data_IF_969721432364
#
_entry.id   IF_969721432364
#
_cell.length_a   1.000
_cell.length_b   1.000
_cell.length_c   1.000
_cell.angle_alpha   90.00
_cell.angle_beta   90.00
_cell.angle_gamma   90.00
#
_symmetry.space_group_name_H-M   'P 1'
#
loop_
_entity.id
_entity.type
_entity.pdbx_description
1 polymer ?
#
# COMPACT_ATOMS: atom_id res chain seq x y z
N UNK A 1 33.03 -12.41 44.79
CA UNK A 1 34.40 -13.11 45.06
C UNK A 1 34.22 -13.87 43.64
N UNK A 2 35.63 -13.96 43.27
CA UNK A 2 36.33 -14.98 42.08
C UNK A 2 35.44 -14.39 41.00
N UNK A 3 36.35 -13.97 39.59
CA UNK A 3 37.08 -14.00 38.92
C UNK A 3 37.04 -15.61 37.78
N UNK A 4 37.62 -15.08 36.90
CA UNK A 4 38.51 -15.07 35.75
C UNK A 4 38.39 -14.53 34.32
N UNK A 5 38.37 -13.62 34.16
CA UNK A 5 39.40 -13.64 32.83
C UNK A 5 39.79 -14.02 31.25
N UNK A 6 39.52 -13.45 30.61
CA UNK A 6 40.68 -12.37 30.27
C UNK A 6 40.76 -12.34 28.44
N UNK A 7 40.56 -11.42 27.62
CA UNK A 7 41.06 -10.66 26.32
C UNK A 7 41.44 -11.33 25.51
N UNK A 8 41.91 -10.99 23.99
CA UNK A 8 42.74 -9.50 23.72
C UNK A 8 42.45 -9.08 22.26
N UNK A 9 42.17 -7.79 22.45
CA UNK A 9 42.67 -6.90 21.44
C UNK A 9 42.13 -7.16 19.96
N UNK A 10 42.27 -6.36 19.08
CA UNK A 10 43.33 -5.78 18.09
C UNK A 10 42.70 -5.07 16.76
N UNK A 11 42.73 -4.15 16.84
CA UNK A 11 42.95 -2.86 15.66
C UNK A 11 42.74 -2.84 14.24
N UNK A 12 41.96 -2.75 13.55
CA UNK A 12 42.15 -1.78 12.31
C UNK A 12 43.21 -1.62 11.58
N UNK A 13 43.86 -2.10 10.56
CA UNK A 13 44.67 -1.40 9.23
C UNK A 13 44.09 -2.07 8.35
N UNK A 14 44.27 -1.85 7.12
CA UNK A 14 45.24 -1.59 5.46
C UNK A 14 44.25 -2.86 4.49
N UNK A 15 44.20 -2.43 3.54
CA UNK A 15 44.24 -2.61 2.23
C UNK A 15 44.85 -3.65 1.28
N UNK A 16 43.75 -3.89 -0.27
CA UNK A 16 43.75 -4.60 -1.29
C UNK A 16 43.85 -6.52 -1.50
N UNK A 17 43.17 -6.37 -2.34
CA UNK A 17 42.41 -8.06 -2.43
C UNK A 17 43.62 -9.16 -2.82
N UNK A 18 43.24 -10.22 -2.07
CA UNK A 18 44.08 -11.34 -2.44
C UNK A 18 43.29 -12.13 -3.63
N UNK A 19 43.52 -12.27 -4.70
CA UNK A 19 44.14 -13.35 -5.75
C UNK A 19 43.40 -14.51 -5.88
N UNK A 20 42.57 -14.40 -6.56
CA UNK A 20 41.03 -15.68 -6.79
C UNK A 20 42.06 -16.51 -7.55
N UNK A 21 42.86 -17.59 -7.25
CA UNK A 21 43.21 -18.76 -8.42
C UNK A 21 42.16 -19.07 -9.21
N UNK A 22 42.20 -19.20 -10.21
CA UNK A 22 41.31 -19.73 -10.97
C UNK A 22 42.66 -21.14 -11.48
N UNK A 23 41.71 -22.13 -11.74
CA UNK A 23 42.28 -23.30 -12.11
C UNK A 23 42.73 -23.50 -13.87
N UNK A 24 43.94 -24.07 -13.90
CA UNK A 24 44.84 -24.02 -15.14
C UNK A 24 43.91 -25.23 -15.95
N UNK A 25 43.45 -24.61 -16.81
CA UNK A 25 42.70 -25.70 -18.37
C UNK A 25 43.98 -26.12 -19.00
N UNK A 26 43.80 -26.95 -20.35
CA UNK A 26 45.12 -27.77 -20.75
C UNK A 26 45.38 -26.99 -22.11
N UNK A 27 47.06 -27.20 -22.46
CA UNK A 27 48.04 -26.35 -23.10
C UNK A 27 47.87 -26.69 -25.28
N UNK A 28 46.67 -26.63 -25.46
CA UNK A 28 46.40 -26.51 -26.54
C UNK A 28 45.04 -25.31 -27.47
N UNK A 29 45.18 -24.26 -27.36
CA UNK A 29 45.01 -23.44 -28.06
C UNK A 29 45.21 -21.75 -27.40
N UNK A 30 46.84 -21.73 -27.16
CA UNK A 30 47.47 -20.57 -26.95
C UNK A 30 47.84 -19.96 -28.18
N UNK A 31 47.20 -19.19 -28.60
CA UNK A 31 47.83 -18.03 -29.56
C UNK A 31 46.86 -17.67 -30.84
N UNK A 32 45.78 -16.19 -30.01
CA UNK A 32 44.97 -15.46 -30.96
C UNK A 32 44.81 -13.94 -30.70
N UNK A 33 44.63 -14.07 -29.05
CA UNK A 33 44.55 -12.63 -28.22
C UNK A 33 45.23 -12.52 -26.75
N UNK A 34 46.23 -13.06 -26.86
CA UNK A 34 47.14 -12.74 -25.76
C UNK A 34 47.72 -11.38 -25.12
N UNK A 35 47.80 -10.45 -26.38
CA UNK A 35 48.10 -9.39 -26.20
C UNK A 35 47.07 -8.18 -25.80
N UNK A 36 45.79 -8.74 -25.75
CA UNK A 36 44.45 -7.34 -25.48
C UNK A 36 44.27 -7.25 -23.86
N UNK A 37 44.64 -8.00 -22.81
CA UNK A 37 43.61 -8.55 -22.09
C UNK A 37 42.42 -8.49 -21.82
N UNK A 38 42.23 -9.15 -20.31
CA UNK A 38 40.49 -9.89 -19.73
C UNK A 38 39.96 -9.06 -19.69
N UNK A 39 39.40 -7.86 -20.75
CA UNK A 39 37.95 -7.31 -20.45
C UNK A 39 37.16 -7.99 -22.03
N UNK A 40 36.19 -7.56 -21.47
CA UNK A 40 35.19 -7.57 -23.10
C UNK A 40 35.56 -6.54 -24.19
N UNK A 41 35.95 -4.84 -23.78
CA UNK A 41 36.12 -4.75 -24.70
C UNK A 41 37.55 -4.53 -25.53
N UNK A 42 38.62 -5.28 -24.69
CA UNK A 42 39.48 -6.03 -25.31
C UNK A 42 39.29 -7.33 -26.24
N UNK A 43 38.17 -7.80 -25.95
CA UNK A 43 37.84 -9.41 -26.86
C UNK A 43 37.53 -8.84 -28.11
N UNK A 44 36.58 -7.71 -27.90
CA UNK A 44 36.10 -7.15 -29.48
C UNK A 44 36.75 -6.52 -30.35
N UNK A 45 38.26 -6.03 -29.37
CA UNK A 45 39.28 -5.22 -30.13
C UNK A 45 40.24 -6.34 -30.96
N UNK A 46 40.31 -7.43 -30.48
CA UNK A 46 40.71 -8.84 -30.81
C UNK A 46 39.90 -9.20 -31.70
N UNK A 47 38.77 -9.20 -32.11
CA UNK A 47 37.42 -9.58 -32.79
C UNK A 47 37.65 -8.94 -34.00
N UNK A 48 37.71 -7.78 -33.64
CA UNK A 48 38.08 -6.52 -35.27
C UNK A 48 38.67 -6.76 -35.89
N UNK A 49 40.01 -7.02 -34.97
CA UNK A 49 41.51 -7.66 -36.02
C UNK A 49 41.56 -8.86 -36.65
N UNK A 50 40.71 -10.11 -35.95
CA UNK A 50 40.86 -11.39 -36.77
C UNK A 50 40.06 -11.32 -37.90
N UNK A 51 38.68 -10.52 -37.56
CA UNK A 51 38.06 -10.02 -38.96
C UNK A 51 38.73 -9.84 -39.98
N UNK A 52 39.02 -8.69 -39.91
CA UNK A 52 40.18 -7.88 -40.54
C UNK A 52 40.87 -8.94 -41.38
N UNK A 53 41.57 -9.36 -40.74
CA UNK A 53 42.73 -10.77 -40.85
C UNK A 53 41.85 -11.70 -42.00
N UNK A 54 41.24 -12.22 -41.78
CA UNK A 54 40.08 -13.05 -42.06
C UNK A 54 39.65 -12.70 -43.73
N UNK A 55 39.59 -10.98 -44.04
CA UNK A 55 38.99 -10.54 -45.07
C UNK A 55 40.45 -9.95 -46.17
N UNK A 56 41.43 -9.88 -45.17
CA UNK A 56 42.75 -9.89 -46.30
C UNK A 56 43.29 -10.97 -46.97
N UNK A 57 42.83 -12.21 -46.07
CA UNK A 57 43.23 -13.28 -46.80
C UNK A 57 42.59 -13.90 -47.72
N UNK A 58 41.18 -13.32 -48.33
CA UNK A 58 39.91 -13.83 -49.31
C UNK A 58 40.31 -12.70 -50.44
N UNK A 59 41.07 -11.44 -50.75
CA UNK A 59 41.20 -10.67 -51.51
C UNK A 59 42.17 -11.34 -52.58
N UNK A 60 42.97 -12.72 -52.83
CA UNK A 60 43.39 -13.60 -54.04
C UNK A 60 42.41 -14.48 -54.42
N UNK A 61 41.70 -14.11 -54.15
CA UNK A 61 40.23 -15.19 -55.08
C UNK A 61 38.58 -14.47 -55.17
N UNK A 62 38.71 -13.41 -56.32
CA UNK A 62 37.31 -13.34 -56.73
C UNK A 62 36.95 -12.10 -56.59
N UNK A 63 37.34 -11.52 -57.86
CA UNK A 63 36.50 -10.65 -58.83
C UNK A 63 35.14 -10.00 -58.24
N UNK A 64 35.46 -8.52 -58.19
CA UNK A 64 33.74 -7.62 -58.88
C UNK A 64 32.64 -8.36 -58.10
N UNK A 65 32.19 -7.07 -57.10
CA UNK A 65 30.87 -5.86 -57.59
C UNK A 65 30.80 -5.16 -56.78
N UNK A 66 31.31 -3.34 -57.18
CA UNK A 66 30.66 -2.37 -56.03
C UNK A 66 29.89 -2.69 -55.69
N UNK A 67 29.21 -2.02 -54.39
CA UNK A 67 27.56 -1.74 -54.17
C UNK A 67 28.01 -0.31 -54.12
N UNK A 68 27.19 0.46 -54.85
CA UNK A 68 26.73 1.76 -54.60
C UNK A 68 25.64 1.80 -53.86
N UNK A 69 25.64 3.16 -53.20
CA UNK A 69 24.55 3.68 -52.37
C UNK A 69 23.44 4.33 -53.27
N UNK A 70 21.93 3.79 -53.17
CA UNK A 70 21.11 4.17 -53.58
C UNK A 70 20.11 4.27 -52.84
N UNK A 71 19.46 5.94 -52.77
CA UNK A 71 18.53 6.56 -52.12
C UNK A 71 17.01 5.81 -52.51
N UNK A 72 16.39 5.96 -51.08
CA UNK A 72 15.48 5.87 -50.52
C UNK A 72 14.54 7.23 -51.34
N UNK A 73 13.49 6.72 -52.38
CA UNK A 73 12.57 7.87 -52.38
C UNK A 73 11.23 6.80 -53.18
N UNK A 74 10.50 7.19 -52.69
CA UNK A 74 8.92 6.79 -53.44
C UNK A 74 8.29 6.12 -52.75
N UNK A 75 7.40 6.37 -51.53
CA UNK A 75 6.21 6.02 -51.06
C UNK A 75 4.68 6.29 -52.49
N UNK A 76 4.33 4.97 -52.73
CA UNK A 76 2.62 5.48 -53.28
C UNK A 76 1.62 5.48 -51.85
N UNK A 77 0.78 6.31 -52.29
CA UNK A 77 -0.71 7.02 -51.42
C UNK A 77 -1.20 5.63 -50.79
N UNK A 78 -2.30 5.62 -50.13
CA UNK A 78 -3.63 5.75 -49.53
C UNK A 78 -4.31 6.65 -49.24
N UNK A 79 -5.55 6.82 -49.92
CA UNK A 79 -6.35 7.71 -49.66
C UNK A 79 -7.52 7.55 -48.80
N UNK A 80 -8.54 8.11 -48.44
CA UNK A 80 -8.94 8.09 -46.75
C UNK A 80 -10.45 7.80 -46.19
N UNK A 81 -10.37 6.66 -45.54
CA UNK A 81 -11.72 6.72 -44.59
C UNK A 81 -11.78 6.83 -43.08
N UNK A 82 -12.52 8.37 -43.31
CA UNK A 82 -13.38 8.64 -41.73
C UNK A 82 -13.90 7.51 -41.22
N UNK A 83 -14.10 7.66 -39.91
CA UNK A 83 -14.86 7.35 -38.90
C UNK A 83 -15.06 7.94 -37.55
N UNK A 84 -16.17 8.44 -36.90
CA UNK A 84 -15.94 9.23 -35.72
C UNK A 84 -16.28 8.01 -34.80
N UNK A 85 -15.99 8.33 -33.49
CA UNK A 85 -16.77 7.61 -32.24
C UNK A 85 -15.91 8.13 -30.92
N UNK A 86 -15.92 9.20 -30.35
CA UNK A 86 -16.25 9.32 -28.63
C UNK A 86 -14.83 9.03 -27.71
N UNK A 87 -14.61 9.96 -27.04
CA UNK A 87 -12.88 9.81 -26.15
C UNK A 87 -13.11 9.13 -24.78
N UNK A 88 -14.35 8.02 -24.60
CA UNK A 88 -13.97 7.72 -23.13
C UNK A 88 -14.42 6.17 -22.66
N UNK A 89 -13.60 5.30 -23.16
CA UNK A 89 -13.35 4.17 -23.33
C UNK A 89 -11.84 3.14 -23.03
N UNK A 90 -11.81 2.77 -21.79
CA UNK A 90 -10.44 2.07 -21.25
C UNK A 90 -10.97 0.88 -21.52
N UNK A 91 -9.74 0.11 -22.26
CA UNK A 91 -9.98 -1.22 -22.35
C UNK A 91 -9.46 -2.12 -21.25
N UNK A 92 -10.50 -2.49 -20.62
CA UNK A 92 -10.18 -3.77 -20.21
C UNK A 92 -9.28 -4.73 -20.30
N UNK A 93 -8.45 -5.22 -19.93
CA UNK A 93 -7.38 -6.84 -20.26
C UNK A 93 -8.85 -7.70 -20.20
N UNK A 94 -8.86 -8.38 -21.33
CA UNK A 94 -9.96 -9.55 -21.96
C UNK A 94 -8.94 -11.00 -21.54
N UNK A 95 -9.23 -12.01 -20.90
CA UNK A 95 -8.98 -12.90 -20.97
C UNK A 95 -8.93 -13.48 -22.04
N UNK A 96 -7.87 -14.81 -21.93
CA UNK A 96 -6.98 -15.56 -23.53
C UNK A 96 -7.05 -16.38 -22.52
N UNK A 97 -7.76 -17.55 -22.80
CA UNK A 97 -8.02 -18.99 -23.21
C UNK A 97 -6.60 -19.42 -23.58
N UNK A 98 -6.41 -20.51 -23.04
CA UNK A 98 -5.11 -21.93 -23.93
C UNK A 98 -5.72 -22.14 -24.58
N UNK A 99 -5.69 -22.37 -25.78
CA UNK A 99 -5.93 -22.92 -27.46
C UNK A 99 -4.34 -23.69 -27.61
N UNK A 100 -4.53 -24.87 -27.38
CA UNK A 100 -3.49 -26.14 -27.90
C UNK A 100 -3.38 -26.32 -29.12
N UNK A 101 -3.12 -25.59 -30.11
CA UNK A 101 -3.27 -26.55 -31.64
C UNK A 101 -1.96 -26.62 -32.23
N UNK A 102 -1.47 -27.75 -32.42
CA UNK A 102 -1.04 -28.18 -33.60
C UNK A 102 0.56 -27.85 -33.84
N UNK A 103 1.35 -28.22 -33.67
CA UNK A 103 2.19 -28.18 -34.78
C UNK A 103 2.50 -27.66 -35.61
N UNK A 104 3.10 -27.08 -36.10
CA UNK A 104 4.36 -26.42 -37.05
C UNK A 104 5.64 -26.69 -36.92
N UNK A 105 6.17 -27.42 -37.37
CA UNK A 105 7.51 -28.25 -37.22
C UNK A 105 8.41 -26.85 -38.32
N UNK A 106 8.70 -26.12 -37.19
CA UNK A 106 10.05 -25.14 -38.00
C UNK A 106 11.18 -26.25 -37.94
N UNK A 107 11.05 -26.74 -39.27
CA UNK A 107 12.40 -27.69 -40.01
C UNK A 107 13.31 -26.83 -40.02
N UNK A 108 14.43 -27.26 -38.97
CA UNK A 108 15.77 -26.61 -39.36
C UNK A 108 16.35 -26.39 -40.95
N UNK A 109 16.87 -24.93 -41.58
CA UNK A 109 17.44 -25.03 -42.71
C UNK A 109 18.19 -26.23 -43.50
N UNK A 110 17.62 -27.02 -44.50
CA UNK A 110 18.72 -27.30 -45.40
C UNK A 110 20.01 -26.75 -45.83
N UNK A 111 21.00 -27.67 -45.31
CA UNK A 111 22.68 -27.46 -45.70
C UNK A 111 22.30 -27.34 -47.00
N UNK A 112 22.79 -26.08 -47.92
CA UNK A 112 22.85 -25.51 -48.67
C UNK A 112 24.99 -26.35 -48.66
N UNK A 113 25.42 -26.87 -49.52
CA UNK A 113 26.57 -27.31 -50.00
C UNK A 113 27.45 -26.26 -51.00
N UNK A 114 27.68 -25.43 -50.13
CA UNK A 114 28.56 -24.50 -51.38
C UNK A 114 29.81 -24.54 -50.26
N UNK A 115 30.82 -25.55 -51.10
CA UNK A 115 32.56 -25.49 -50.51
C UNK A 115 33.18 -24.54 -50.33
N UNK A 116 33.07 -24.22 -48.94
CA UNK A 116 33.84 -23.04 -48.77
C UNK A 116 34.88 -23.95 -48.29
N UNK A 117 36.39 -23.88 -48.26
CA UNK A 117 37.78 -24.66 -47.68
C UNK A 117 37.26 -24.01 -45.93
N UNK A 118 37.23 -24.75 -45.74
CA UNK A 118 37.37 -25.11 -43.71
C UNK A 118 38.33 -23.85 -43.54
N UNK A 119 38.15 -22.79 -43.19
CA UNK A 119 39.00 -21.61 -42.74
C UNK A 119 38.62 -22.18 -40.92
N UNK A 120 39.75 -22.19 -39.88
CA UNK A 120 39.83 -22.58 -38.89
C UNK A 120 39.48 -21.17 -38.23
N UNK A 121 38.84 -19.95 -39.13
CA UNK A 121 38.78 -18.86 -38.14
C UNK A 121 36.94 -19.10 -38.03
N UNK A 122 36.32 -19.85 -38.89
CA UNK A 122 34.95 -19.76 -38.70
C UNK A 122 34.13 -20.38 -37.64
N UNK A 123 34.96 -21.75 -37.37
CA UNK A 123 34.43 -22.16 -35.71
C UNK A 123 34.28 -21.05 -34.65
N UNK A 124 35.98 -20.47 -34.73
CA UNK A 124 35.85 -19.76 -33.39
C UNK A 124 35.33 -18.27 -33.12
N UNK A 125 34.44 -17.96 -34.69
CA UNK A 125 33.32 -16.70 -34.68
C UNK A 125 32.14 -17.39 -34.28
N UNK A 126 31.91 -18.84 -34.31
CA UNK A 126 30.59 -19.31 -33.88
C UNK A 126 30.66 -19.26 -32.32
N UNK A 127 31.84 -20.07 -32.11
CA UNK A 127 32.36 -19.90 -30.54
C UNK A 127 31.90 -18.50 -29.73
N UNK A 128 32.70 -17.11 -30.31
CA UNK A 128 32.37 -15.96 -29.76
C UNK A 128 31.09 -15.47 -30.33
N UNK A 129 30.16 -15.82 -31.09
CA UNK A 129 29.16 -14.81 -30.68
C UNK A 129 28.06 -15.47 -30.55
N UNK A 130 28.46 -16.99 -29.79
CA UNK A 130 27.65 -17.88 -28.56
C UNK A 130 28.02 -17.22 -27.61
N UNK A 131 29.15 -16.89 -26.77
CA UNK A 131 29.55 -16.42 -25.89
C UNK A 131 29.10 -14.96 -26.01
N UNK A 132 28.95 -13.81 -26.88
CA UNK A 132 28.08 -12.64 -27.21
C UNK A 132 26.82 -12.78 -26.50
N UNK A 133 26.36 -14.04 -27.54
CA UNK A 133 24.76 -13.78 -26.90
C UNK A 133 24.05 -14.33 -25.70
N UNK A 134 25.25 -15.39 -24.69
CA UNK A 134 24.82 -15.34 -23.43
C UNK A 134 24.96 -14.72 -22.66
N UNK A 135 26.27 -13.78 -22.60
CA UNK A 135 26.65 -12.62 -22.15
C UNK A 135 25.66 -11.27 -22.17
N UNK A 136 24.98 -11.03 -23.24
CA UNK A 136 23.86 -10.66 -23.53
C UNK A 136 22.50 -10.62 -23.04
N UNK A 137 22.38 -12.22 -22.73
CA UNK A 137 21.10 -12.54 -22.50
C UNK A 137 21.45 -12.68 -20.47
N UNK A 138 22.42 -12.60 -20.15
CA UNK A 138 22.92 -11.92 -19.03
C UNK A 138 22.96 -10.94 -18.36
N UNK A 139 23.37 -10.09 -19.58
CA UNK A 139 22.73 -8.69 -19.00
C UNK A 139 21.48 -7.81 -19.01
N UNK A 140 20.70 -8.66 -20.09
CA UNK A 140 19.15 -8.28 -20.64
C UNK A 140 18.22 -8.98 -19.15
N UNK A 141 18.87 -10.00 -18.71
CA UNK A 141 18.14 -10.55 -17.76
C UNK A 141 18.63 -10.15 -16.27
N UNK A 142 19.69 -9.69 -15.99
CA UNK A 142 20.23 -8.90 -14.71
C UNK A 142 19.15 -7.46 -14.74
N UNK A 143 19.41 -6.57 -15.89
CA UNK A 143 18.46 -5.50 -16.07
C UNK A 143 17.22 -5.81 -16.05
N UNK A 144 16.71 -6.49 -16.28
CA UNK A 144 15.27 -6.78 -16.32
C UNK A 144 14.88 -6.62 -14.78
N UNK A 145 15.77 -7.95 -14.06
CA UNK A 145 15.30 -8.21 -12.76
C UNK A 145 16.13 -6.93 -11.70
N UNK A 146 16.85 -6.13 -11.93
CA UNK A 146 16.52 -5.20 -10.94
C UNK A 146 16.15 -4.01 -11.40
N UNK A 147 15.24 -3.84 -12.58
CA UNK A 147 14.06 -2.98 -13.14
C UNK A 147 13.12 -3.32 -12.35
N UNK A 148 12.77 -4.69 -12.18
CA UNK A 148 11.68 -5.17 -11.98
C UNK A 148 11.54 -5.41 -10.20
N UNK A 149 12.68 -5.28 -9.30
CA UNK A 149 13.21 -4.62 -8.20
C UNK A 149 12.75 -3.54 -7.46
N UNK A 150 13.08 -2.51 -8.67
CA UNK A 150 13.27 -1.27 -7.92
C UNK A 150 11.55 -0.59 -8.50
N UNK A 151 10.77 -1.18 -9.05
CA UNK A 151 9.28 -1.16 -9.43
C UNK A 151 8.54 -1.91 -8.64
N UNK A 152 9.47 -2.96 -8.23
CA UNK A 152 8.17 -3.38 -6.83
C UNK A 152 8.75 -2.64 -5.31
N UNK A 153 9.76 -2.23 -5.30
CA UNK A 153 10.07 -1.19 -4.30
C UNK A 153 9.44 0.37 -4.51
N UNK A 154 9.12 0.84 -5.61
CA UNK A 154 8.42 1.78 -5.61
C UNK A 154 6.79 1.79 -5.60
N UNK A 155 6.51 0.35 -6.38
CA UNK A 155 5.29 -0.11 -5.56
C UNK A 155 4.57 -0.17 -4.25
N UNK A 156 5.63 -0.85 -3.40
CA UNK A 156 5.44 -1.19 -1.82
C UNK A 156 5.49 0.30 -1.31
N UNK A 157 6.38 1.30 -1.65
CA UNK A 157 6.07 2.46 -1.70
C UNK A 157 4.51 3.49 -1.25
N UNK A 158 4.24 3.30 -2.42
CA UNK A 158 2.96 3.99 -3.30
C UNK A 158 2.07 2.98 -2.20
N UNK A 159 2.15 1.99 -2.22
CA UNK A 159 1.13 1.29 -1.18
C UNK A 159 0.68 1.56 0.04
N UNK A 160 2.04 2.06 0.59
CA UNK A 160 2.08 2.55 2.20
C UNK A 160 1.71 3.58 2.47
N UNK A 161 2.51 4.74 1.47
CA UNK A 161 1.43 5.73 1.08
C UNK A 161 0.06 6.00 1.23
N UNK A 162 -0.47 5.31 0.50
CA UNK A 162 -1.96 5.27 -0.05
C UNK A 162 -2.48 4.99 1.09
N UNK A 163 -2.11 3.95 2.15
CA UNK A 163 -2.53 3.50 3.30
C UNK A 163 -2.39 4.51 4.31
N UNK A 164 -1.58 5.45 4.11
CA UNK A 164 -1.05 6.01 5.43
C UNK A 164 -2.56 7.09 5.03
N UNK A 165 -2.65 8.04 3.55
CA UNK A 165 -3.36 8.82 3.51
C UNK A 165 -5.12 8.64 3.46
N UNK A 166 -5.31 7.25 3.62
CA UNK A 166 -6.79 6.82 3.46
C UNK A 166 -6.96 6.91 5.18
N UNK A 167 -5.85 6.97 6.13
CA UNK A 167 -6.23 6.74 7.85
C UNK A 167 -6.11 8.09 8.03
N UNK A 168 -5.40 8.90 7.28
CA UNK A 168 -5.76 10.87 7.63
C UNK A 168 -7.10 10.79 7.32
N UNK A 169 -7.29 10.61 6.02
CA UNK A 169 -8.66 11.29 5.41
C UNK A 169 -9.80 10.16 6.23
N UNK A 170 -9.57 9.51 6.65
CA UNK A 170 -10.59 8.69 7.79
C UNK A 170 -10.95 9.52 8.94
N UNK A 171 -9.47 9.85 9.51
CA UNK A 171 -9.88 10.20 10.71
C UNK A 171 -10.48 11.65 11.10
N UNK A 172 -9.92 12.59 10.10
CA UNK A 172 -10.52 14.01 9.64
C UNK A 172 -11.94 13.71 9.76
N UNK A 173 -12.05 12.91 8.62
CA UNK A 173 -13.69 12.95 8.36
C UNK A 173 -14.26 12.65 9.67
N UNK A 174 -13.90 11.69 10.53
CA UNK A 174 -14.60 11.17 11.56
C UNK A 174 -15.29 12.34 12.64
N UNK A 175 -13.48 13.68 12.67
CA UNK A 175 -13.30 14.39 13.89
C UNK A 175 -14.63 15.65 13.31
N UNK A 176 -14.60 15.70 12.04
CA UNK A 176 -15.43 16.68 11.17
C UNK A 176 -16.57 16.61 11.67
N UNK A 177 -17.31 15.48 11.24
CA UNK A 177 -18.20 15.06 11.92
C UNK A 177 -18.73 14.78 13.08
N UNK A 178 -18.18 14.37 13.85
CA UNK A 178 -18.69 15.23 15.31
C UNK A 178 -18.62 16.52 15.82
N UNK A 179 -17.58 17.77 15.36
CA UNK A 179 -17.91 18.80 15.14
C UNK A 179 -18.91 19.21 14.88
N UNK A 180 -19.57 18.91 13.50
CA UNK A 180 -20.83 19.18 12.73
C UNK A 180 -22.23 18.82 13.74
N UNK A 181 -21.49 17.28 14.45
CA UNK A 181 -22.80 16.47 15.37
C UNK A 181 -22.97 17.53 16.48
N UNK A 182 -22.22 17.82 17.30
CA UNK A 182 -22.14 19.35 17.92
C UNK A 182 -22.44 20.13 18.04
N UNK A 183 -22.65 20.89 16.79
CA UNK A 183 -22.55 21.96 16.49
C UNK A 183 -24.40 22.64 15.72
N UNK A 184 -24.95 21.47 15.31
CA UNK A 184 -26.08 20.69 14.69
C UNK A 184 -26.87 20.62 16.24
N UNK A 185 -26.24 19.77 17.03
CA UNK A 185 -26.95 19.43 18.27
C UNK A 185 -28.83 19.95 18.83
N UNK A 186 -29.57 19.73 18.49
CA UNK A 186 -31.12 20.47 19.20
C UNK A 186 -30.52 21.04 20.64
N UNK A 187 -30.87 21.88 21.17
CA UNK A 187 -30.44 22.70 21.98
C UNK A 187 -31.76 23.70 23.07
N UNK A 188 -31.81 23.45 24.22
CA UNK A 188 -33.23 23.91 24.97
C UNK A 188 -32.28 24.39 26.65
N UNK A 189 -32.64 25.19 26.45
CA UNK A 189 -32.09 26.64 27.96
C UNK A 189 -33.03 26.62 28.84
N UNK A 190 -32.85 26.76 30.12
CA UNK A 190 -33.48 26.76 30.94
C UNK A 190 -32.79 27.90 32.15
N UNK A 191 -33.17 28.86 32.06
CA UNK A 191 -32.44 30.26 33.58
C UNK A 191 -30.52 29.93 32.40
N UNK A 192 -29.94 29.84 33.37
CA UNK A 192 -28.38 29.73 33.24
C UNK A 192 -27.96 28.19 32.75
N UNK A 193 -28.76 27.23 32.68
CA UNK A 193 -28.42 26.29 31.85
C UNK A 193 -29.12 25.63 30.61
N UNK A 194 -28.19 25.24 29.87
CA UNK A 194 -28.47 24.81 28.35
C UNK A 194 -28.00 23.07 28.44
N UNK A 195 -29.80 22.51 27.90
CA UNK A 195 -29.45 21.11 27.42
C UNK A 195 -29.19 20.93 25.98
N UNK A 196 -28.44 19.82 25.30
CA UNK A 196 -28.38 19.90 24.30
C UNK A 196 -27.96 18.24 23.85
N UNK A 197 -29.14 17.46 22.80
CA UNK A 197 -28.75 16.03 22.08
C UNK A 197 -27.82 15.95 21.00
N UNK A 198 -26.82 15.22 21.39
CA UNK A 198 -25.91 14.78 20.75
C UNK A 198 -26.54 13.53 19.94
N UNK A 199 -27.38 13.46 18.66
CA UNK A 199 -27.47 12.26 17.90
C UNK A 199 -26.53 11.00 17.84
N UNK A 200 -25.63 10.96 17.47
CA UNK A 200 -24.54 10.02 17.76
C UNK A 200 -24.84 8.94 18.71
N UNK A 201 -24.50 7.86 18.37
CA UNK A 201 -25.21 6.72 19.41
C UNK A 201 -23.62 6.52 19.96
N UNK A 202 -23.36 6.64 21.06
CA UNK A 202 -22.22 5.97 21.46
C UNK A 202 -22.19 5.37 23.33
N UNK A 203 -21.01 4.56 23.75
CA UNK A 203 -21.39 4.32 25.15
C UNK A 203 -21.63 4.98 26.00
N UNK A 204 -21.95 4.85 27.12
CA UNK A 204 -22.06 5.74 28.55
C UNK A 204 -20.99 6.48 28.60
N UNK A 205 -19.80 5.75 28.87
CA UNK A 205 -18.56 5.76 28.56
C UNK A 205 -17.73 7.11 28.14
N UNK A 206 -17.94 6.73 27.01
CA UNK A 206 -17.50 7.63 25.62
C UNK A 206 -18.63 9.09 25.77
N UNK A 207 -19.95 8.84 25.86
CA UNK A 207 -20.85 9.89 25.60
C UNK A 207 -20.63 10.83 26.94
N UNK A 208 -20.14 10.81 28.02
CA UNK A 208 -19.56 11.05 29.28
C UNK A 208 -18.46 12.25 28.96
N UNK A 209 -17.20 11.22 28.46
CA UNK A 209 -16.04 11.79 28.15
C UNK A 209 -16.15 13.08 26.59
N UNK A 210 -17.29 12.19 26.04
CA UNK A 210 -17.88 13.89 24.73
C UNK A 210 -18.44 14.73 25.36
N UNK A 211 -19.48 15.02 26.21
CA UNK A 211 -19.94 16.07 27.44
C UNK A 211 -18.54 16.93 27.32
N UNK A 212 -17.94 15.99 28.01
CA UNK A 212 -16.56 16.95 29.34
C UNK A 212 -15.89 17.97 28.51
N UNK A 213 -15.79 17.14 26.70
CA UNK A 213 -14.85 17.56 25.74
C UNK A 213 -16.10 19.12 25.19
N UNK A 214 -17.05 18.75 25.39
CA UNK A 214 -17.86 20.08 24.94
C UNK A 214 -17.89 21.37 26.20
N UNK A 215 -17.03 21.05 27.05
CA UNK A 215 -17.52 21.85 28.32
C UNK A 215 -18.62 21.70 29.01
N UNK A 216 -18.91 20.54 29.47
CA UNK A 216 -20.80 20.30 29.47
C UNK A 216 -20.34 18.67 30.87
N UNK A 217 -21.23 18.27 30.91
CA UNK A 217 -21.38 16.89 31.50
C UNK A 217 -22.78 16.08 30.63
N UNK A 218 -22.92 14.36 31.16
CA UNK A 218 -24.18 14.44 30.93
C UNK A 218 -24.99 14.84 32.05
N UNK A 219 -26.28 14.62 31.02
CA UNK A 219 -27.21 15.82 32.49
C UNK A 219 -28.12 15.26 33.59
N UNK A 220 -27.19 15.65 34.49
CA UNK A 220 -28.06 15.64 35.56
C UNK A 220 -29.34 16.30 35.72
N UNK A 221 -30.57 15.46 36.26
CA UNK A 221 -31.65 15.80 36.18
C UNK A 221 -32.31 16.16 38.00
N UNK A 222 -32.77 17.49 38.26
CA UNK A 222 -32.80 17.56 39.74
C UNK A 222 -34.61 17.99 39.77
N UNK A 223 -35.11 17.58 38.80
CA UNK A 223 -36.45 18.54 38.62
C UNK A 223 -37.15 17.74 37.88
N UNK A 224 -38.35 18.06 38.29
CA UNK A 224 -39.61 17.78 37.23
C UNK A 224 -39.60 18.10 35.14
N UNK A 225 -39.11 19.76 36.04
CA UNK A 225 -38.82 21.07 34.65
C UNK A 225 -37.68 20.03 34.00
N UNK A 226 -36.85 19.57 34.32
CA UNK A 226 -34.99 19.36 34.15
C UNK A 226 -35.67 18.08 32.89
N UNK A 227 -36.24 17.26 33.79
CA UNK A 227 -36.75 15.43 32.87
C UNK A 227 -37.67 16.22 31.98
N UNK A 228 -38.44 17.31 31.93
CA UNK A 228 -39.10 17.58 30.25
C UNK A 228 -38.49 18.50 29.65
N UNK A 229 -37.08 18.93 30.11
CA UNK A 229 -36.65 19.63 29.07
C UNK A 229 -35.77 18.86 28.03
N UNK A 230 -35.05 17.51 28.99
CA UNK A 230 -34.77 16.93 28.82
C UNK A 230 -35.48 15.63 27.63
N UNK A 231 -36.86 15.39 27.79
CA UNK A 231 -37.66 14.53 26.80
C UNK A 231 -37.94 15.37 25.94
N UNK A 232 -38.01 16.69 26.01
CA UNK A 232 -38.69 17.22 24.92
C UNK A 232 -37.64 17.34 23.57
N UNK A 233 -36.18 17.08 23.90
CA UNK A 233 -35.33 17.00 22.99
C UNK A 233 -34.95 15.28 22.10
N UNK A 234 -35.99 14.23 22.34
CA UNK A 234 -36.10 13.17 22.36
C UNK A 234 -37.10 13.11 21.64
N UNK A 235 -36.92 12.16 20.13
CA UNK A 235 -37.24 11.66 19.12
C UNK A 235 -38.29 10.66 19.80
N UNK A 236 -39.31 10.71 19.05
CA UNK A 236 -40.37 9.07 19.39
C UNK A 236 -39.77 7.98 19.38
N UNK A 237 -40.02 7.12 20.33
CA UNK A 237 -39.72 5.89 20.58
C UNK A 237 -38.18 5.59 19.80
N UNK A 238 -37.06 6.95 21.03
CA UNK A 238 -35.67 7.01 20.98
C UNK A 238 -35.88 6.92 22.67
N UNK A 239 -34.81 6.33 23.02
CA UNK A 239 -33.94 6.57 24.09
C UNK A 239 -32.45 6.97 24.42
N UNK A 240 -32.34 7.49 25.23
CA UNK A 240 -31.13 8.16 25.12
C UNK A 240 -30.26 8.64 26.63
N UNK A 241 -28.82 8.75 26.62
CA UNK A 241 -28.27 8.25 28.21
C UNK A 241 -28.60 9.85 28.99
N UNK A 242 -28.18 9.61 30.24
CA UNK A 242 -28.31 11.05 31.21
C UNK A 242 -26.87 10.44 32.31
N UNK A 243 -27.02 11.45 32.77
CA UNK A 243 -25.58 11.44 33.26
C UNK A 243 -25.43 10.34 35.32
N UNK A 244 -26.54 10.02 35.06
CA UNK A 244 -27.09 8.80 36.35
C UNK A 244 -26.50 7.93 35.71
N UNK A 245 -25.71 6.72 37.01
CA UNK A 245 -25.14 5.84 37.15
C UNK A 245 -24.96 5.38 38.48
N UNK A 246 -25.06 3.40 38.77
CA UNK A 246 -24.61 3.08 40.09
C UNK A 246 -23.15 2.29 39.87
N UNK A 247 -22.62 2.23 38.71
CA UNK A 247 -21.41 1.67 38.51
C UNK A 247 -20.12 1.45 39.58
N UNK A 248 -20.20 2.29 40.33
CA UNK A 248 -19.23 2.31 41.58
C UNK A 248 -19.91 1.19 42.92
N UNK A 249 -21.22 1.09 42.51
CA UNK A 249 -21.83 0.54 43.81
C UNK A 249 -23.32 0.42 43.41
N UNK A 250 -23.49 -1.09 43.14
CA UNK A 250 -25.24 -1.45 42.76
C UNK A 250 -26.16 -0.49 43.80
N UNK A 251 -27.36 -0.13 43.38
CA UNK A 251 -28.60 0.47 43.92
C UNK A 251 -27.80 1.87 44.73
N UNK A 252 -26.75 2.22 44.34
CA UNK A 252 -26.26 3.40 44.83
C UNK A 252 -25.90 4.37 43.60
N UNK A 253 -26.71 5.57 43.41
CA UNK A 253 -27.27 6.15 41.80
C UNK A 253 -26.08 7.30 42.24
N UNK A 254 -25.97 7.82 41.48
CA UNK A 254 -24.61 9.37 41.38
C UNK A 254 -24.82 10.08 39.97
N UNK A 255 -24.63 11.34 40.28
CA UNK A 255 -24.65 11.92 38.56
C UNK A 255 -22.91 12.01 38.21
N UNK A 256 -22.53 11.64 37.10
CA UNK A 256 -21.26 12.29 36.60
C UNK A 256 -20.63 13.09 36.67
N UNK A 257 -21.92 13.93 36.72
CA UNK A 257 -21.28 16.03 36.95
C UNK A 257 -20.73 15.65 38.28
N UNK A 258 -20.61 15.18 39.57
CA UNK A 258 -20.43 15.25 40.89
C UNK A 258 -21.74 15.53 41.80
N UNK A 259 -22.71 16.08 40.93
CA UNK A 259 -24.02 16.62 42.10
C UNK A 259 -24.86 15.44 42.41
N UNK A 260 -25.75 15.72 43.66
CA UNK A 260 -26.66 14.85 44.13
C UNK A 260 -27.63 14.39 43.37
N UNK A 261 -27.82 12.92 42.99
CA UNK A 261 -29.01 12.76 42.34
C UNK A 261 -30.40 12.64 44.10
N UNK A 262 -31.00 13.33 43.25
CA UNK A 262 -32.44 13.66 44.34
C UNK A 262 -33.66 13.62 43.38
N UNK A 263 -33.28 13.49 41.98
CA UNK A 263 -34.96 13.15 41.50
C UNK A 263 -34.80 11.56 40.61
N UNK A 264 -35.78 11.24 40.92
CA UNK A 264 -35.75 9.77 40.23
C UNK A 264 -37.26 9.93 39.50
N UNK A 265 -37.37 9.14 38.25
CA UNK A 265 -38.51 9.06 37.20
C UNK A 265 -38.60 7.66 36.65
N UNK A 266 -37.74 6.56 37.28
CA UNK A 266 -38.17 5.17 36.84
C UNK A 266 -39.13 5.09 35.97
N UNK A 267 -39.39 4.02 35.02
CA UNK A 267 -40.43 3.72 33.91
C UNK A 267 -40.56 2.60 35.47
N UNK A 268 -42.22 1.83 34.76
CA UNK A 268 -42.50 0.83 35.73
C UNK A 268 -41.74 -0.17 35.75
N UNK A 269 -41.31 -1.26 36.95
CA UNK A 269 -40.85 -1.77 37.26
C UNK A 269 -39.33 -1.77 37.58
N UNK A 270 -38.42 -0.44 37.01
CA UNK A 270 -36.90 -0.21 37.27
C UNK A 270 -36.86 0.83 38.34
N UNK A 271 -35.49 0.58 38.60
CA UNK A 271 -34.04 -0.37 38.11
C UNK A 271 -34.37 -1.63 38.07
N UNK A 272 -34.45 -2.67 37.06
CA UNK A 272 -34.55 -3.75 37.70
C UNK A 272 -33.24 -4.71 37.29
N UNK A 273 -32.04 -3.65 37.52
CA UNK A 273 -30.49 -4.76 37.75
C UNK A 273 -30.54 -6.02 36.40
N UNK A 274 -30.55 -5.78 35.29
CA UNK A 274 -30.94 -6.97 34.01
C UNK A 274 -29.71 -7.52 33.81
N UNK A 275 -29.60 -8.61 34.00
CA UNK A 275 -28.09 -9.79 34.12
C UNK A 275 -27.17 -9.32 35.16
N UNK A 276 -27.72 -8.40 36.26
CA UNK A 276 -26.87 -8.34 37.33
C UNK A 276 -25.39 -6.97 37.09
N UNK A 277 -26.14 -6.42 36.07
CA UNK A 277 -24.60 -5.33 35.04
C UNK A 277 -25.71 -4.21 34.73
N UNK A 278 -26.41 -3.49 34.08
CA UNK A 278 -27.36 -2.62 34.42
C UNK A 278 -27.14 -1.14 35.32
N UNK A 279 -25.49 -0.99 34.89
CA UNK A 279 -25.36 0.43 35.60
C UNK A 279 -25.33 1.81 35.48
N UNK A 280 -26.04 2.27 34.17
CA UNK A 280 -25.62 3.46 33.40
C UNK A 280 -27.54 3.34 32.99
N UNK A 281 -28.00 4.71 33.22
CA UNK A 281 -29.53 5.21 33.08
C UNK A 281 -29.56 6.22 31.70
N UNK A 282 -30.46 5.69 31.09
CA UNK A 282 -31.08 5.72 30.10
C UNK A 282 -32.47 6.29 30.36
N UNK A 283 -33.32 7.80 29.09
CA UNK A 283 -34.24 7.71 29.37
C UNK A 283 -34.81 8.19 28.01
N UNK A 284 -36.29 8.11 27.86
CA UNK A 284 -37.22 7.56 27.11
C UNK A 284 -38.16 9.25 26.83
N UNK A 285 -38.33 9.23 25.20
CA UNK A 285 -39.28 10.54 25.05
C UNK A 285 -40.45 10.88 25.77
N UNK A 286 -41.01 10.30 26.96
CA UNK A 286 -41.72 10.11 27.37
C UNK A 286 -41.51 10.75 29.07
N UNK A 287 -39.54 10.54 29.41
CA UNK A 287 -39.04 11.26 30.56
C UNK A 287 -38.79 9.76 31.20
N UNK A 288 -39.44 8.99 31.13
CA UNK A 288 -39.39 7.02 32.11
C UNK A 288 -37.56 6.61 32.08
N UNK A 289 -37.25 6.61 33.41
CA UNK A 289 -35.73 6.34 33.64
C UNK A 289 -36.11 4.66 33.48
N UNK A 290 -34.45 3.95 32.61
CA UNK A 290 -34.40 2.76 32.69
C UNK A 290 -32.66 2.40 32.73
N UNK A 291 -32.40 1.58 33.34
CA UNK A 291 -30.85 0.99 34.21
C UNK A 291 -30.85 0.57 32.68
N UNK A 292 -29.66 0.40 32.25
CA UNK A 292 -29.01 -0.66 30.78
C UNK A 292 -27.64 -0.59 30.71
N UNK A 293 -26.99 -1.32 30.14
CA UNK A 293 -25.71 -1.96 29.93
C UNK A 293 -24.69 -0.48 29.46
N UNK A 294 -24.10 0.10 29.98
CA UNK A 294 -23.21 0.96 29.87
C UNK A 294 -22.78 0.83 28.39
N UNK A 295 -22.40 -0.05 28.04
CA UNK A 295 -21.88 -0.29 26.92
C UNK A 295 -22.45 -0.31 25.36
N UNK A 296 -23.90 -0.29 25.86
CA UNK A 296 -24.97 -0.34 24.58
C UNK A 296 -25.18 1.00 23.84
N UNK A 297 -25.12 1.43 23.06
CA UNK A 297 -24.46 2.39 22.14
C UNK A 297 -26.01 3.51 22.16
N UNK A 298 -26.11 4.50 22.70
CA UNK A 298 -27.38 5.20 22.45
C UNK A 298 -26.93 6.61 22.22
N UNK A 299 -27.62 7.95 21.73
CA UNK A 299 -27.56 9.16 21.72
C UNK A 299 -27.56 9.71 23.44
N UNK A 300 -27.12 10.64 23.70
CA UNK A 300 -26.67 11.44 24.80
C UNK A 300 -27.37 12.52 24.88
N UNK A 301 -28.09 13.36 26.12
CA UNK A 301 -27.89 14.49 26.24
C UNK A 301 -26.85 15.13 27.33
N UNK A 302 -26.43 16.45 26.96
CA UNK A 302 -25.40 16.76 27.36
C UNK A 302 -25.71 18.22 28.43
N UNK A 303 -25.65 18.61 29.60
CA UNK A 303 -25.90 19.74 30.31
C UNK A 303 -24.80 20.43 30.61
N UNK A 304 -24.58 21.81 30.34
CA UNK A 304 -23.50 22.92 30.65
C UNK A 304 -24.40 24.07 31.10
N UNK A 305 -23.87 24.93 32.34
CA UNK A 305 -23.82 26.10 32.38
C UNK A 305 -23.37 27.40 31.87
N UNK A 306 -24.70 27.84 31.05
CA UNK A 306 -24.42 29.61 29.67
C UNK A 306 -23.44 30.04 30.83
N UNK A 307 -22.21 30.49 30.27
CA UNK A 307 -21.15 31.26 30.91
C UNK A 307 -21.00 32.72 30.29
#
# INVERSE_FOLDING_TARGET
MTSYTSAVFGLIYLLYPAVSFLPTLPPESKNLCEGFGYNWAAEIRCLREIINKCEEGGEKSRGGRSLQLTNFSNLPGESPAQENGNPYTYPRPYSRTYHRHATNQIRPPSPHQSSVQNCSCNLEIEKLEAKFEKKLYEVKMKAHHDTETEVGKLRSRFDDDLRSYERITAKDIVEIKRTLDYMQAPRIANNDLEYFLIQREESWYTASEKCIGYGAHLASIHSRLDNGLVSRLISTNQTVWIGVNDIQKENTFKNSDGTAVDYFRWAQKQPNNEEHNENCVEVDHNGYWNDKLCIITRPFVCKKKIS
#
